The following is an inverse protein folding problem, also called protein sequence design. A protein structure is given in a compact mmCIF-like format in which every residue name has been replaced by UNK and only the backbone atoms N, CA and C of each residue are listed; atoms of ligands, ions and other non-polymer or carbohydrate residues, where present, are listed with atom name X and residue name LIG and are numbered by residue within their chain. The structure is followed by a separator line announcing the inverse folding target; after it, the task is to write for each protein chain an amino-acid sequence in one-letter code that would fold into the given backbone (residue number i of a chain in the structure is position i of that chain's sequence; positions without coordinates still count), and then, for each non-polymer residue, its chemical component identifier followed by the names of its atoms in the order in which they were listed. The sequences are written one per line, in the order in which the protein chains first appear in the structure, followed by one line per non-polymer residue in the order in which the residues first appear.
data_IF_461184347359
#
_entry.id   IF_461184347359
#
_cell.length_a   1.000
_cell.length_b   1.000
_cell.length_c   1.000
_cell.angle_alpha   90.00
_cell.angle_beta   90.00
_cell.angle_gamma   90.00
#
_symmetry.space_group_name_H-M   'P 1'
#
loop_
_entity.id
_entity.type
_entity.pdbx_description
1 polymer ?
#
# COMPACT_ATOMS: atom_id res chain seq x y z
N UNK A 1 -17.48 -6.15 -1.59
CA UNK A 1 -16.38 -5.88 -0.33
C UNK A 1 -15.85 -6.55 0.38
N UNK A 2 -16.24 -7.66 0.89
CA UNK A 2 -16.16 -8.60 2.01
C UNK A 2 -14.40 -8.98 1.32
N UNK A 3 -14.51 -9.71 0.14
CA UNK A 3 -13.36 -10.47 -0.34
C UNK A 3 -12.18 -9.60 -0.40
N UNK A 4 -12.04 -8.02 -0.72
CA UNK A 4 -11.50 -7.27 -1.15
C UNK A 4 -10.88 -6.87 0.43
N UNK A 5 -11.97 -6.90 1.54
CA UNK A 5 -11.29 -6.48 2.70
C UNK A 5 -10.16 -8.26 3.73
N UNK A 6 -10.64 -9.30 3.06
CA UNK A 6 -9.82 -10.27 3.60
C UNK A 6 -8.21 -10.05 2.62
N UNK A 7 -8.79 -9.89 1.53
CA UNK A 7 -6.90 -9.50 0.96
C UNK A 7 -6.41 -8.55 1.15
N UNK A 8 -6.57 -7.34 1.85
CA UNK A 8 -5.82 -6.71 3.16
C UNK A 8 -5.22 -6.72 4.45
N UNK A 9 -6.37 -8.50 4.82
CA UNK A 9 -5.92 -8.73 6.19
C UNK A 9 -4.95 -9.67 6.10
N UNK A 10 -4.63 -10.02 4.82
CA UNK A 10 -3.96 -10.97 4.52
C UNK A 10 -2.45 -10.94 3.76
N UNK A 11 -2.38 -9.50 3.54
CA UNK A 11 -0.94 -9.03 2.90
C UNK A 11 -0.05 -9.32 4.30
N UNK A 12 -0.17 -8.49 5.44
CA UNK A 12 0.80 -8.87 6.64
C UNK A 12 0.98 -9.90 6.86
N UNK A 13 0.42 -11.02 6.76
CA UNK A 13 0.62 -12.30 6.33
C UNK A 13 2.27 -13.31 5.18
N UNK A 14 2.00 -12.35 4.08
CA UNK A 14 2.71 -12.60 3.10
C UNK A 14 4.05 -12.29 3.27
N UNK A 15 4.10 -10.81 4.07
CA UNK A 15 5.04 -10.27 4.90
C UNK A 15 6.18 -10.50 5.35
N UNK A 16 5.44 -11.09 6.53
CA UNK A 16 5.97 -12.13 7.49
C UNK A 16 6.56 -13.33 7.16
N UNK A 17 5.98 -13.92 6.07
CA UNK A 17 6.44 -15.37 5.35
C UNK A 17 7.83 -14.93 4.30
N UNK A 18 7.35 -14.16 3.79
CA UNK A 18 8.53 -13.53 3.01
C UNK A 18 9.66 -13.54 3.85
N UNK A 19 10.25 -12.60 5.25
CA UNK A 19 10.90 -12.51 6.18
C UNK A 19 11.09 -13.85 6.53
N UNK A 20 10.86 -14.87 7.27
CA UNK A 20 10.57 -16.38 7.39
C UNK A 20 11.76 -16.69 6.67
N UNK A 21 10.93 -17.17 5.45
CA UNK A 21 12.03 -17.69 4.38
C UNK A 21 13.55 -17.16 4.35
N UNK A 22 13.24 -16.23 3.89
CA UNK A 22 14.42 -15.35 3.70
C UNK A 22 15.71 -15.36 5.35
N UNK A 23 15.07 -15.30 6.27
CA UNK A 23 16.23 -15.83 7.60
C UNK A 23 16.68 -17.01 7.25
N UNK A 24 15.56 -18.36 7.09
CA UNK A 24 16.27 -19.97 6.69
C UNK A 24 16.82 -20.09 5.75
N UNK A 25 16.61 -19.66 4.10
CA UNK A 25 17.22 -19.81 3.14
C UNK A 25 18.70 -19.15 3.93
N UNK A 26 18.92 -17.63 4.29
CA UNK A 26 20.35 -17.44 4.82
C UNK A 26 21.24 -18.37 5.41
N UNK A 27 20.26 -18.85 7.07
CA UNK A 27 21.04 -19.75 7.91
C UNK A 27 21.30 -21.04 7.04
N UNK A 28 20.53 -21.84 5.63
CA UNK A 28 20.42 -22.66 4.94
C UNK A 28 22.39 -22.28 4.21
N UNK A 29 22.03 -21.21 3.42
CA UNK A 29 23.48 -20.52 2.69
C UNK A 29 24.45 -20.73 3.28
N UNK A 30 24.44 -20.25 4.98
CA UNK A 30 25.87 -20.28 5.86
C UNK A 30 26.13 -21.79 6.50
N UNK A 31 25.17 -22.69 6.13
CA UNK A 31 25.75 -24.23 6.88
C UNK A 31 26.16 -24.82 5.15
N UNK A 32 25.69 -24.75 4.13
CA UNK A 32 26.16 -25.73 3.30
C UNK A 32 26.04 -24.32 1.90
N UNK A 33 27.24 -24.24 1.97
CA UNK A 33 27.22 -23.02 0.82
C UNK A 33 27.26 -23.46 -1.02
N UNK A 34 27.16 -25.06 -1.07
CA UNK A 34 27.02 -25.67 -2.24
C UNK A 34 25.33 -25.25 -2.70
N UNK A 35 24.59 -24.93 -2.07
CA UNK A 35 22.98 -24.72 -2.17
C UNK A 35 23.06 -22.88 -2.30
N UNK A 36 23.95 -22.20 -1.94
CA UNK A 36 23.77 -21.07 -2.45
C UNK A 36 23.46 -20.50 -3.29
N UNK A 37 23.37 -20.89 -5.08
CA UNK A 37 23.15 -20.34 -6.01
C UNK A 37 21.34 -20.48 -6.06
N UNK A 38 21.17 -22.03 -5.59
CA UNK A 38 19.74 -22.33 -5.48
C UNK A 38 18.91 -21.16 -4.84
N UNK A 39 19.18 -21.13 -3.88
CA UNK A 39 18.63 -20.77 -2.42
C UNK A 39 18.46 -19.00 -2.71
N UNK A 40 19.26 -18.54 -3.43
CA UNK A 40 19.33 -17.17 -4.24
C UNK A 40 17.76 -17.33 -5.43
N UNK A 41 18.03 -18.45 -5.93
CA UNK A 41 16.64 -18.06 -6.58
C UNK A 41 15.75 -18.58 -6.05
N UNK A 42 15.19 -19.29 -4.82
CA UNK A 42 14.49 -19.16 -3.55
C UNK A 42 13.96 -17.90 -3.34
N UNK A 43 14.85 -16.74 -2.77
CA UNK A 43 14.78 -15.64 -1.63
C UNK A 43 14.50 -14.75 -3.40
N UNK A 44 14.41 -15.01 -4.37
CA UNK A 44 14.05 -14.22 -5.79
C UNK A 44 12.41 -14.61 -5.75
N UNK A 45 12.10 -15.54 -5.78
CA UNK A 45 10.58 -16.26 -5.86
C UNK A 45 9.99 -15.60 -4.52
N UNK A 46 10.22 -15.83 -3.37
CA UNK A 46 9.93 -15.42 -2.35
C UNK A 46 9.06 -13.74 -2.35
N UNK A 47 10.39 -13.08 -2.81
CA UNK A 47 9.98 -11.45 -3.03
C UNK A 47 9.41 -11.40 -4.52
N UNK A 48 9.27 -11.97 -5.36
CA UNK A 48 7.77 -11.80 -6.83
C UNK A 48 6.49 -12.50 -5.62
N UNK A 49 6.36 -13.11 -5.10
CA UNK A 49 5.15 -13.27 -4.27
C UNK A 49 4.94 -12.10 -3.47
N UNK A 50 5.99 -11.51 -2.84
CA UNK A 50 5.17 -10.16 -1.86
C UNK A 50 4.83 -9.58 -2.78
N UNK A 51 5.54 -8.80 -4.39
CA UNK A 51 4.93 -8.30 -4.87
C UNK A 51 3.91 -8.51 -5.46
N UNK A 52 3.81 -9.52 -5.56
CA UNK A 52 2.07 -10.10 -6.52
C UNK A 52 0.96 -9.62 -5.17
N UNK A 53 1.22 -9.82 -3.70
CA UNK A 53 0.48 -9.57 -3.32
C UNK A 53 0.40 -8.12 -2.92
N UNK A 54 1.30 -7.32 -2.63
CA UNK A 54 1.08 -5.59 -2.48
C UNK A 54 0.36 -5.49 -4.18
N UNK A 55 0.18 -6.19 -4.99
CA UNK A 55 -0.70 -5.73 -6.80
C UNK A 55 -2.14 -6.04 -6.03
N UNK A 56 -2.47 -7.16 -5.52
CA UNK A 56 -3.28 -7.04 -5.07
C UNK A 56 -3.92 -6.45 -3.65
N UNK A 57 -3.45 -6.39 -2.99
CA UNK A 57 -3.36 -5.31 -1.81
C UNK A 57 -4.30 -3.90 -2.19
N UNK A 58 -3.43 -3.11 -3.17
CA UNK A 58 -3.55 -2.33 -4.01
C UNK A 58 -4.65 -2.03 -4.98
N UNK A 59 -5.38 -3.80 -5.82
CA UNK A 59 -6.44 -3.68 -6.34
C UNK A 59 -8.04 -3.71 -5.17
N UNK A 60 -7.45 -4.24 -4.01
CA UNK A 60 -8.27 -4.40 -3.09
C UNK A 60 -8.85 -2.91 -2.61
N UNK A 61 -7.94 -2.23 -2.24
CA UNK A 61 -8.18 -0.99 -1.73
C UNK A 61 -8.95 -0.01 -2.69
N UNK A 62 -8.46 -0.10 -4.07
CA UNK A 62 -9.60 0.57 -5.08
C UNK A 62 -11.10 0.19 -5.22
N UNK A 63 -10.94 -1.41 -5.27
CA UNK A 63 -12.56 -1.78 -5.16
C UNK A 63 -13.31 -1.53 -3.98
N UNK A 64 -12.84 -1.04 -2.67
CA UNK A 64 -13.11 -0.96 -1.84
C UNK A 64 -13.51 0.73 -1.66
N UNK A 65 -12.93 1.30 -2.12
CA UNK A 65 -12.86 2.99 -2.52
C UNK A 65 -14.10 3.25 -3.03
N UNK A 66 -14.08 2.74 -4.26
CA UNK A 66 -15.77 2.59 -5.27
C UNK A 66 -16.38 2.22 -4.75
N UNK A 67 -16.83 1.46 -4.34
CA UNK A 67 -18.02 0.80 -3.78
C UNK A 67 -18.70 1.58 -2.39
N UNK A 68 -17.31 1.78 -1.50
CA UNK A 68 -17.72 2.78 0.35
C UNK A 68 -17.48 4.25 -0.51
N UNK A 69 -17.20 4.47 -1.73
CA UNK A 69 -16.56 6.43 -1.22
C UNK A 69 -15.69 6.65 -0.71
N UNK A 70 -14.97 5.71 0.49
CA UNK A 70 -14.33 5.87 1.70
C UNK A 70 -13.00 5.71 1.00
N UNK A 71 -11.99 6.46 1.16
CA UNK A 71 -10.45 6.33 1.41
C UNK A 71 -9.68 5.49 2.31
N UNK A 72 -9.66 4.53 2.03
CA UNK A 72 -8.68 3.27 2.45
C UNK A 72 -7.37 3.26 2.45
N UNK A 73 -6.89 4.43 1.61
CA UNK A 73 -5.27 4.30 1.26
C UNK A 73 -4.57 4.74 2.36
N UNK A 74 -3.71 4.11 3.01
CA UNK A 74 -2.70 4.13 3.84
C UNK A 74 -2.87 4.97 5.81
N UNK A 75 -2.75 3.33 6.03
CA UNK A 75 -1.68 3.70 7.47
C UNK A 75 -0.37 3.86 7.71
N UNK A 76 -0.18 3.72 6.75
CA UNK A 76 1.41 4.27 6.56
C UNK A 76 1.94 5.50 5.60
N UNK A 77 1.81 6.62 5.99
CA UNK A 77 2.36 8.07 5.91
C UNK A 77 2.43 8.71 4.23
N UNK A 78 1.60 9.37 3.90
CA UNK A 78 2.16 10.95 3.89
C UNK A 78 0.78 12.01 3.60
N UNK A 79 1.15 13.40 4.56
CA UNK A 79 -0.03 13.92 4.37
C UNK A 79 -0.17 14.75 2.72
N UNK A 80 -1.17 14.40 2.19
CA UNK A 80 -1.24 15.02 0.75
C UNK A 80 -3.35 14.65 0.72
N UNK A 81 -3.41 16.13 2.05
CA UNK A 81 -4.12 16.86 1.17
C UNK A 81 -4.68 17.78 2.55
N UNK A 82 -4.25 18.75 2.76
CA UNK A 82 -4.48 20.08 3.76
C UNK A 82 -5.17 21.15 2.32
N UNK A 83 -6.07 20.49 1.87
CA UNK A 83 -6.95 21.49 1.23
C UNK A 83 -7.89 22.64 1.75
N UNK A 84 -6.88 23.65 1.88
CA UNK A 84 -7.19 24.94 2.33
C UNK A 84 -8.45 24.99 1.53
N UNK A 85 -9.88 25.51 1.70
CA UNK A 85 -10.87 26.10 0.95
C UNK A 85 -10.28 27.25 0.34
N UNK A 86 -10.22 27.28 -1.08
CA UNK A 86 -9.99 28.37 -1.82
C UNK A 86 -11.53 29.16 -1.57
N UNK A 87 -11.01 30.66 -0.71
CA UNK A 87 -12.12 31.68 -0.49
C UNK A 87 -12.26 31.98 -1.96
N UNK A 88 -13.84 32.19 -2.26
CA UNK A 88 -14.51 32.69 -3.40
C UNK A 88 -14.22 34.08 -3.18
N UNK A 89 -14.04 34.79 -3.77
CA UNK A 89 -13.72 36.28 -4.04
C UNK A 89 -14.74 36.82 -4.11
N UNK A 90 -16.03 37.04 -2.97
CA UNK A 90 -17.16 37.98 -3.31
C UNK A 90 -16.46 39.05 -4.13
N UNK A 91 -16.98 38.83 -5.63
CA UNK A 91 -17.85 40.46 -6.20
C UNK A 91 -18.56 40.72 -5.46
N UNK A 92 -18.23 41.80 -4.43
CA UNK A 92 -19.16 42.91 -4.37
C UNK A 92 -18.54 44.38 -5.15
N UNK A 93 -19.42 44.16 -6.35
CA UNK A 93 -19.84 45.66 -7.51
C UNK A 93 -20.76 45.87 -6.96
N UNK A 94 -20.94 47.45 -7.33
CA UNK A 94 -22.68 47.96 -6.91
C UNK A 94 -22.91 48.01 -5.26
N UNK A 95 -23.38 49.40 -5.37
CA UNK A 95 -24.24 50.44 -5.36
C UNK A 95 -23.99 51.91 -4.48
N UNK A 96 -23.73 52.90 -4.96
CA UNK A 96 -24.05 53.76 -4.55
C UNK A 96 -24.25 54.97 -3.18
N UNK A 97 -23.97 55.93 -3.43
CA UNK A 97 -24.29 57.24 -2.61
C UNK A 97 -25.14 57.41 -1.51
N UNK A 98 -24.69 59.08 -0.80
CA UNK A 98 -25.63 59.84 0.21
C UNK A 98 -24.77 58.77 1.51
N UNK A 99 -24.12 59.72 2.42
CA UNK A 99 -24.51 61.19 2.71
C UNK A 99 -23.13 62.09 2.99
#
# INVERSE_FOLDING_TARGET
VDLATAVLQSDDAVDRFRDVVFERLLAEMAQCPDTVASNVQFVLVSRYLERIADHCTNIAEDVVYWVRGLDVRHGRGRELDAQQPREVASTDVFDSEQE
#
